data_IF_017116385261
#
_entry.id   IF_017116385261
#
_cell.length_a   1.000
_cell.length_b   1.000
_cell.length_c   1.000
_cell.angle_alpha   90.00
_cell.angle_beta   90.00
_cell.angle_gamma   90.00
#
_symmetry.space_group_name_H-M   'P 1'
#
loop_
_entity.id
_entity.type
_entity.pdbx_description
1 polymer ?
#
# COMPACT_ATOMS: atom_id res chain seq x y z
N UNK A 1 -51.89 -55.35 -65.74
CA UNK A 1 -52.09 -54.48 -64.77
C UNK A 1 -50.93 -54.08 -63.83
N UNK A 2 -49.62 -53.28 -64.00
CA UNK A 2 -48.91 -52.75 -63.30
C UNK A 2 -48.16 -52.90 -61.98
N UNK A 3 -48.31 -53.71 -61.14
CA UNK A 3 -47.62 -53.35 -59.83
C UNK A 3 -46.79 -51.99 -59.43
N UNK A 4 -46.01 -51.77 -60.41
CA UNK A 4 -45.25 -50.94 -60.15
C UNK A 4 -45.60 -49.05 -60.40
N UNK A 5 -46.70 -49.21 -60.95
CA UNK A 5 -47.13 -47.93 -60.54
C UNK A 5 -47.81 -47.38 -58.94
N UNK A 6 -48.75 -48.13 -58.48
CA UNK A 6 -48.99 -47.82 -57.43
C UNK A 6 -47.56 -47.80 -56.18
N UNK A 7 -46.69 -48.61 -56.39
CA UNK A 7 -45.77 -48.19 -55.48
C UNK A 7 -44.70 -46.63 -55.53
N UNK A 8 -44.98 -46.72 -57.14
CA UNK A 8 -44.45 -45.06 -57.67
C UNK A 8 -45.13 -43.64 -57.25
N UNK A 9 -46.61 -44.05 -57.00
CA UNK A 9 -47.81 -42.89 -56.62
C UNK A 9 -47.82 -42.91 -55.27
N UNK A 10 -47.72 -43.65 -53.96
CA UNK A 10 -47.13 -43.74 -52.93
C UNK A 10 -46.24 -43.14 -52.26
N UNK A 11 -44.92 -43.65 -53.36
CA UNK A 11 -43.54 -42.78 -52.99
C UNK A 11 -44.00 -41.61 -52.93
N UNK A 12 -44.13 -41.33 -54.27
CA UNK A 12 -44.41 -39.68 -54.34
C UNK A 12 -45.59 -38.71 -53.12
N UNK A 13 -46.42 -39.67 -52.99
CA UNK A 13 -47.13 -38.68 -51.67
C UNK A 13 -46.51 -38.97 -50.21
N UNK A 14 -45.90 -40.24 -49.92
CA UNK A 14 -45.42 -40.00 -48.97
C UNK A 14 -43.47 -39.12 -48.72
N UNK A 15 -43.27 -38.78 -50.09
CA UNK A 15 -42.02 -37.46 -50.05
C UNK A 15 -42.74 -36.40 -49.98
N UNK A 16 -44.07 -36.57 -50.28
CA UNK A 16 -44.98 -35.05 -50.63
C UNK A 16 -45.14 -34.51 -48.82
N UNK A 17 -45.70 -35.75 -48.46
CA UNK A 17 -46.26 -34.87 -46.92
C UNK A 17 -44.78 -34.93 -45.65
N UNK A 18 -43.87 -35.30 -46.21
CA UNK A 18 -42.65 -35.14 -44.94
C UNK A 18 -41.42 -34.13 -45.51
N UNK A 19 -41.93 -33.66 -46.95
CA UNK A 19 -41.42 -32.09 -47.32
C UNK A 19 -41.94 -31.44 -46.88
N UNK A 20 -43.00 -31.48 -46.57
CA UNK A 20 -44.01 -30.15 -46.04
C UNK A 20 -43.64 -29.33 -44.32
N UNK A 21 -42.74 -30.07 -43.62
CA UNK A 21 -42.58 -29.99 -42.25
C UNK A 21 -41.18 -29.04 -42.88
N UNK A 22 -40.60 -28.78 -43.75
CA UNK A 22 -39.19 -28.21 -43.98
C UNK A 22 -39.33 -26.85 -45.50
N UNK A 23 -40.76 -26.30 -45.27
CA UNK A 23 -40.56 -25.00 -45.94
C UNK A 23 -40.16 -23.82 -44.52
N UNK A 24 -39.58 -24.17 -43.90
CA UNK A 24 -38.99 -22.62 -43.14
C UNK A 24 -39.01 -20.95 -43.91
N UNK A 25 -39.80 -20.28 -43.80
CA UNK A 25 -39.97 -19.36 -44.99
C UNK A 25 -38.87 -18.54 -44.25
N UNK A 26 -37.95 -17.56 -45.16
CA UNK A 26 -37.00 -17.25 -44.57
C UNK A 26 -37.28 -16.22 -43.95
N UNK A 27 -38.74 -15.56 -43.58
CA UNK A 27 -38.87 -15.00 -42.82
C UNK A 27 -38.94 -15.12 -41.19
N UNK A 28 -39.24 -16.82 -41.32
CA UNK A 28 -39.19 -17.31 -39.79
C UNK A 28 -37.68 -17.55 -39.21
N UNK A 29 -37.08 -18.16 -40.31
CA UNK A 29 -35.68 -17.77 -40.29
C UNK A 29 -35.06 -16.41 -39.51
N UNK A 30 -35.17 -15.52 -40.09
CA UNK A 30 -35.12 -14.16 -40.19
C UNK A 30 -35.57 -13.76 -38.45
N UNK A 31 -36.70 -14.61 -37.95
CA UNK A 31 -37.06 -14.43 -36.89
C UNK A 31 -36.68 -14.59 -35.39
N UNK A 32 -36.33 -15.80 -35.66
CA UNK A 32 -35.59 -17.23 -35.09
C UNK A 32 -34.19 -16.61 -34.61
N UNK A 33 -33.04 -16.28 -36.26
CA UNK A 33 -32.01 -15.45 -35.51
C UNK A 33 -32.22 -14.48 -35.05
N UNK A 34 -33.13 -13.95 -34.70
CA UNK A 34 -33.39 -12.26 -33.99
C UNK A 34 -34.06 -12.86 -32.94
N UNK A 35 -34.59 -13.90 -32.49
CA UNK A 35 -34.79 -14.41 -30.95
C UNK A 35 -33.78 -15.10 -30.42
N UNK A 36 -32.33 -15.61 -31.19
CA UNK A 36 -31.36 -15.80 -30.99
C UNK A 36 -30.31 -15.12 -30.42
N UNK A 37 -30.27 -13.77 -31.48
CA UNK A 37 -29.63 -12.80 -31.01
C UNK A 37 -30.11 -11.70 -29.51
N UNK A 38 -31.13 -11.86 -29.36
CA UNK A 38 -31.92 -11.23 -28.17
C UNK A 38 -31.34 -11.84 -26.87
N UNK A 39 -31.58 -13.66 -27.08
CA UNK A 39 -31.15 -14.39 -25.99
C UNK A 39 -29.63 -14.08 -25.26
N UNK A 40 -28.70 -14.10 -26.39
CA UNK A 40 -27.26 -13.77 -26.29
C UNK A 40 -27.29 -12.85 -25.84
N UNK A 41 -28.18 -11.44 -26.01
CA UNK A 41 -27.86 -10.46 -25.35
C UNK A 41 -28.17 -9.85 -24.01
N UNK A 42 -29.40 -10.58 -24.10
CA UNK A 42 -30.12 -10.81 -22.56
C UNK A 42 -29.22 -11.64 -21.97
N UNK A 43 -28.55 -12.82 -22.16
CA UNK A 43 -27.89 -13.52 -21.41
C UNK A 43 -26.32 -13.21 -20.74
N UNK A 44 -25.31 -11.95 -22.52
CA UNK A 44 -24.20 -11.70 -21.93
C UNK A 44 -24.82 -10.18 -20.90
N UNK A 45 -25.59 -10.26 -20.77
CA UNK A 45 -26.24 -8.66 -19.72
C UNK A 45 -26.39 -9.16 -18.16
N UNK A 46 -26.74 -10.68 -18.30
CA UNK A 46 -27.31 -11.17 -16.98
C UNK A 46 -26.14 -11.64 -16.30
N UNK A 47 -24.86 -12.06 -17.21
CA UNK A 47 -23.74 -12.59 -16.84
C UNK A 47 -22.73 -11.21 -16.56
N UNK A 48 -22.85 -9.88 -17.16
CA UNK A 48 -22.38 -9.43 -16.68
C UNK A 48 -22.64 -8.47 -15.04
N UNK A 49 -23.79 -8.49 -15.33
CA UNK A 49 -24.29 -7.88 -14.16
C UNK A 49 -23.87 -8.98 -12.63
N UNK A 50 -24.20 -10.37 -13.04
CA UNK A 50 -23.58 -11.42 -12.18
C UNK A 50 -22.24 -11.34 -11.80
N UNK A 51 -21.33 -11.02 -12.42
CA UNK A 51 -19.71 -10.67 -12.04
C UNK A 51 -19.85 -9.47 -11.09
N UNK A 52 -20.68 -8.69 -11.60
CA UNK A 52 -21.01 -7.10 -10.81
C UNK A 52 -21.08 -7.80 -9.43
N UNK A 53 -22.10 -8.52 -9.06
CA UNK A 53 -22.63 -8.50 -7.68
C UNK A 53 -21.71 -9.88 -7.15
N UNK A 54 -20.97 -10.70 -7.71
CA UNK A 54 -19.69 -11.68 -6.89
C UNK A 54 -18.83 -11.11 -6.80
N UNK A 55 -18.49 -9.76 -6.92
CA UNK A 55 -17.03 -9.48 -6.96
C UNK A 55 -17.14 -8.64 -5.05
N UNK A 56 -16.81 -9.35 -4.28
CA UNK A 56 -17.03 -9.15 -2.92
C UNK A 56 -15.73 -7.61 -2.83
N UNK A 57 -14.32 -7.81 -3.61
CA UNK A 57 -13.25 -6.87 -3.86
C UNK A 57 -13.57 -5.77 -4.43
N UNK A 58 -14.67 -4.98 -5.11
CA UNK A 58 -15.46 -3.92 -5.73
C UNK A 58 -15.77 -3.25 -4.38
N UNK A 59 -16.42 -3.90 -3.62
CA UNK A 59 -17.35 -2.58 -2.22
C UNK A 59 -15.75 -2.59 -1.68
N UNK A 60 -14.93 -3.12 -1.63
CA UNK A 60 -13.89 -3.18 -0.52
C UNK A 60 -12.89 -2.22 -1.28
N UNK A 61 -12.34 -2.17 -2.27
CA UNK A 61 -11.70 -1.22 -3.40
C UNK A 61 -12.49 0.48 -3.49
N UNK A 62 -13.74 -0.02 -3.25
CA UNK A 62 -14.73 1.56 -3.42
C UNK A 62 -14.63 2.35 -2.15
N UNK A 63 -14.56 1.76 -0.64
CA UNK A 63 -14.41 2.11 0.39
C UNK A 63 -13.48 2.57 0.71
N UNK A 64 -12.60 1.71 0.54
CA UNK A 64 -11.01 2.63 0.23
C UNK A 64 -10.35 3.17 -0.31
N UNK A 65 -10.89 3.60 -1.57
CA UNK A 65 -10.65 4.54 -2.04
C UNK A 65 -11.60 5.78 -1.66
N UNK A 66 -12.54 5.57 -1.07
CA UNK A 66 -13.49 7.12 -0.16
C UNK A 66 -12.63 7.51 1.05
N UNK A 67 -12.06 6.16 1.86
CA UNK A 67 -11.41 6.58 3.41
C UNK A 67 -10.18 7.19 2.49
N UNK A 68 -9.68 7.08 1.98
CA UNK A 68 -7.97 7.31 1.03
C UNK A 68 -8.85 9.20 0.35
N UNK A 69 -9.77 9.19 0.07
CA UNK A 69 -10.14 10.30 -0.28
C UNK A 69 -10.45 11.40 0.65
N UNK A 70 -11.00 10.81 1.32
CA UNK A 70 -11.24 12.00 3.15
C UNK A 70 -10.13 12.32 3.63
N UNK A 71 -9.29 10.98 3.74
CA UNK A 71 -7.88 11.39 4.90
C UNK A 71 -6.89 12.49 3.75
N UNK A 72 -7.13 12.66 1.91
CA UNK A 72 -6.64 13.68 1.30
C UNK A 72 -6.96 14.54 1.62
N UNK A 73 -8.29 15.02 1.54
CA UNK A 73 -8.92 16.37 1.99
C UNK A 73 -9.05 16.64 2.94
N UNK A 74 -8.71 16.35 4.50
CA UNK A 74 -8.18 16.58 5.55
C UNK A 74 -6.48 17.30 5.67
N UNK A 75 -5.56 16.24 5.10
CA UNK A 75 -4.29 16.61 4.41
C UNK A 75 -3.66 17.98 4.10
N UNK A 76 -4.95 18.48 3.38
CA UNK A 76 -4.89 19.54 2.57
C UNK A 76 -3.58 20.13 1.63
N UNK A 77 -3.50 18.72 1.23
CA UNK A 77 -2.47 18.62 0.02
C UNK A 77 -3.37 19.12 -1.38
N UNK A 78 -2.72 20.14 -2.31
CA UNK A 78 -3.14 20.77 -3.21
C UNK A 78 -4.04 19.96 -3.93
N UNK A 79 -5.11 20.78 -4.02
CA UNK A 79 -6.63 19.82 -4.80
C UNK A 79 -6.62 19.55 -6.22
N UNK A 80 -5.19 20.06 -7.02
CA UNK A 80 -4.60 19.95 -7.97
C UNK A 80 -3.62 18.48 -8.14
N UNK A 81 -3.51 17.66 -7.48
CA UNK A 81 -2.70 16.13 -7.08
C UNK A 81 -3.29 15.75 -7.74
N UNK A 82 -3.38 14.60 -9.05
CA UNK A 82 -3.89 13.44 -9.30
C UNK A 82 -3.08 12.55 -8.55
N UNK A 83 -4.02 11.71 -7.93
CA UNK A 83 -3.50 10.36 -7.72
C UNK A 83 -3.87 9.47 -8.46
N UNK A 84 -3.07 8.13 -8.97
CA UNK A 84 -3.55 6.78 -9.33
C UNK A 84 -3.95 5.84 -8.82
N UNK A 85 -5.18 4.93 -9.38
CA UNK A 85 -5.87 4.31 -8.47
C UNK A 85 -4.78 3.42 -7.17
N UNK A 86 -3.24 2.99 -7.72
CA UNK A 86 -2.93 1.93 -6.75
C UNK A 86 -2.33 3.18 -5.69
N UNK A 87 -2.29 4.18 -5.88
CA UNK A 87 -2.10 5.36 -4.80
C UNK A 87 -3.31 5.46 -3.61
N UNK A 88 -4.57 5.70 -4.29
CA UNK A 88 -5.33 5.47 -3.69
C UNK A 88 -5.90 4.18 -2.38
N UNK A 89 -5.13 3.26 -3.65
CA UNK A 89 -5.31 2.13 -2.49
C UNK A 89 -4.39 1.84 -0.98
N UNK A 90 -2.95 2.35 -1.45
CA UNK A 90 -2.29 2.70 -0.72
C UNK A 90 -2.28 3.86 0.76
N UNK A 91 -3.15 4.50 0.38
CA UNK A 91 -3.50 6.20 1.10
C UNK A 91 -4.74 5.50 1.85
N UNK A 92 -5.20 4.17 1.77
CA UNK A 92 -5.69 3.64 3.38
C UNK A 92 -5.31 3.25 4.38
N UNK A 93 -3.80 3.18 3.74
CA UNK A 93 -2.62 2.19 4.63
C UNK A 93 -2.13 3.89 5.84
N UNK A 94 -2.28 4.96 5.09
CA UNK A 94 -1.73 6.55 5.48
C UNK A 94 -2.33 6.88 7.14
N UNK A 95 -0.77 6.54 8.12
CA UNK A 95 -2.02 7.24 9.76
C UNK A 95 -1.18 8.51 9.69
N UNK A 96 -1.60 9.60 10.07
CA UNK A 96 -2.39 10.71 10.23
C UNK A 96 -1.32 10.77 11.81
N UNK A 97 -0.32 11.42 12.36
CA UNK A 97 0.52 12.03 13.24
C UNK A 97 -0.26 11.53 14.87
N UNK A 98 -1.54 12.45 14.32
CA UNK A 98 -2.75 12.73 15.29
C UNK A 98 -3.49 11.34 15.89
N UNK A 99 -3.67 10.53 14.80
CA UNK A 99 -4.53 9.34 14.90
C UNK A 99 -3.14 8.34 15.75
N UNK A 100 -1.86 8.77 15.94
CA UNK A 100 -1.20 7.64 16.41
C UNK A 100 -1.46 7.51 17.98
N UNK A 101 -1.44 6.41 18.74
CA UNK A 101 -1.95 6.62 19.89
C UNK A 101 -0.72 6.58 20.46
N UNK A 102 0.30 5.63 20.77
CA UNK A 102 1.57 5.49 21.15
C UNK A 102 2.28 6.46 20.90
N UNK A 103 3.26 6.83 22.52
CA UNK A 103 4.02 7.87 22.49
C UNK A 103 5.29 7.12 22.96
N UNK A 104 6.75 7.76 23.02
CA UNK A 104 7.64 7.22 23.77
C UNK A 104 7.84 7.19 25.15
N UNK A 105 6.63 7.31 25.83
CA UNK A 105 6.15 6.82 27.49
C UNK A 105 5.66 6.00 27.69
N UNK A 106 5.25 5.11 26.17
CA UNK A 106 4.75 4.22 26.54
C UNK A 106 6.00 3.13 26.01
N UNK A 107 7.22 3.26 25.93
CA UNK A 107 8.11 2.85 25.55
C UNK A 107 9.08 2.23 26.51
N UNK A 108 9.44 1.50 27.65
CA UNK A 108 10.48 1.33 28.44
C UNK A 108 11.57 0.67 27.86
N UNK A 109 12.81 1.44 28.65
CA UNK A 109 14.11 0.30 28.93
C UNK A 109 14.91 0.85 27.46
N UNK A 110 13.94 1.68 26.54
CA UNK A 110 14.35 2.32 25.20
C UNK A 110 15.13 3.43 25.34
N UNK A 111 15.21 4.23 26.09
CA UNK A 111 15.88 5.54 26.34
C UNK A 111 17.14 6.66 25.54
N UNK A 112 17.86 5.67 25.52
CA UNK A 112 19.27 5.89 24.85
C UNK A 112 18.82 5.85 23.21
N UNK A 113 18.33 4.77 22.53
CA UNK A 113 18.03 4.44 21.32
C UNK A 113 16.55 5.90 20.99
N UNK A 114 15.93 6.07 22.21
CA UNK A 114 14.94 7.03 21.63
C UNK A 114 15.68 8.74 21.93
N UNK A 115 16.73 8.61 22.19
CA UNK A 115 17.38 9.84 22.17
C UNK A 115 18.02 10.59 20.83
N UNK A 116 19.08 9.39 20.77
CA UNK A 116 19.17 9.01 19.22
C UNK A 116 18.62 9.17 18.34
N UNK A 117 17.21 8.57 18.44
CA UNK A 117 16.50 8.29 17.25
C UNK A 117 16.07 10.19 16.89
N UNK A 118 15.63 10.72 18.10
CA UNK A 118 15.27 12.27 18.39
C UNK A 118 16.24 13.02 17.72
N UNK A 119 17.91 12.85 18.01
CA UNK A 119 18.76 13.92 17.38
C UNK A 119 18.84 13.71 15.91
N UNK A 120 18.57 12.43 15.45
CA UNK A 120 18.88 11.79 14.01
C UNK A 120 17.60 12.09 13.23
N UNK A 121 16.47 11.76 13.60
CA UNK A 121 15.06 12.27 13.11
C UNK A 121 14.58 13.37 13.42
N UNK A 122 14.14 13.50 14.72
CA UNK A 122 13.26 14.99 15.15
C UNK A 122 13.72 16.16 14.44
N UNK A 123 14.91 16.36 15.08
CA UNK A 123 15.50 17.72 15.19
C UNK A 123 15.82 18.01 13.43
N UNK A 124 16.35 17.25 12.71
CA UNK A 124 16.53 17.30 11.28
C UNK A 124 15.06 18.23 10.20
N UNK A 125 14.33 17.16 10.94
CA UNK A 125 12.82 17.16 10.51
C UNK A 125 11.84 18.80 10.78
N UNK A 126 11.90 18.77 12.23
CA UNK A 126 11.66 19.98 13.40
C UNK A 126 11.96 21.30 12.74
N UNK A 127 13.36 21.75 12.45
CA UNK A 127 14.18 22.50 12.22
C UNK A 127 14.59 23.00 11.09
N UNK A 128 13.98 21.97 9.74
CA UNK A 128 14.11 22.12 8.27
C UNK A 128 15.02 23.56 8.08
N UNK A 129 13.95 24.61 8.17
CA UNK A 129 14.28 25.97 7.84
C UNK A 129 15.57 26.56 8.36
N UNK A 130 15.74 25.65 9.35
CA UNK A 130 17.10 26.22 9.80
C UNK A 130 18.46 25.49 9.28
N UNK A 131 18.41 24.69 8.98
CA UNK A 131 19.07 24.17 8.02
C UNK A 131 19.28 24.04 6.61
N UNK A 132 18.48 24.04 5.82
CA UNK A 132 18.45 24.59 4.61
C UNK A 132 19.53 25.18 3.63
N UNK A 133 20.38 24.37 3.14
CA UNK A 133 21.30 25.07 2.88
C UNK A 133 22.65 24.33 3.10
N UNK A 134 22.51 23.71 4.20
CA UNK A 134 23.66 23.09 5.39
C UNK A 134 23.97 21.09 4.52
N UNK A 135 25.11 21.16 3.98
CA UNK A 135 25.15 19.74 3.99
C UNK A 135 25.25 18.75 5.01
N UNK A 136 25.74 19.09 5.86
CA UNK A 136 26.22 18.41 7.40
C UNK A 136 24.87 17.97 8.32
N UNK A 137 23.47 18.52 7.88
CA UNK A 137 22.59 18.29 9.02
C UNK A 137 21.07 18.10 8.57
N UNK A 138 21.05 16.56 7.75
CA UNK A 138 20.20 16.12 6.88
C UNK A 138 19.68 14.81 7.23
N UNK A 139 18.27 14.75 7.13
CA UNK A 139 17.51 13.20 7.87
C UNK A 139 18.17 12.07 7.09
N UNK A 140 18.73 11.48 8.05
CA UNK A 140 19.03 9.77 7.01
C UNK A 140 17.54 9.34 6.36
N UNK A 141 18.29 9.01 4.92
CA UNK A 141 17.08 8.43 3.73
C UNK A 141 16.34 6.96 4.41
N UNK A 142 17.89 6.26 5.17
CA UNK A 142 17.12 5.26 5.79
C UNK A 142 17.86 4.89 7.10
N UNK A 143 16.76 4.49 7.41
CA UNK A 143 17.53 3.88 9.09
C UNK A 143 16.35 2.69 9.50
N UNK A 144 17.48 1.42 9.82
CA UNK A 144 17.64 -0.17 10.12
C UNK A 144 17.29 0.49 11.56
N UNK A 145 16.15 -0.17 11.82
CA UNK A 145 15.82 -1.18 13.36
C UNK A 145 15.84 -2.92 13.41
N UNK A 146 17.05 -3.18 14.60
CA UNK A 146 17.40 -4.66 13.92
C UNK A 146 16.98 -4.94 15.64
N UNK A 147 17.03 -6.07 15.81
CA UNK A 147 16.63 -6.81 17.43
C UNK A 147 16.03 -8.06 17.55
N UNK A 148 15.66 -8.65 18.95
CA UNK A 148 14.91 -9.66 18.97
C UNK A 148 13.48 -9.14 18.35
N UNK A 149 12.41 -10.60 18.14
CA UNK A 149 11.37 -10.42 18.01
C UNK A 149 10.82 -10.34 19.40
N UNK A 150 9.83 -8.86 19.27
CA UNK A 150 8.71 -8.78 20.83
C UNK A 150 9.35 -7.46 21.16
N UNK A 151 10.99 -7.02 20.78
CA UNK A 151 11.43 -5.71 21.37
C UNK A 151 10.94 -3.97 20.76
N UNK A 152 9.63 -4.17 21.18
CA UNK A 152 8.55 -3.25 20.21
C UNK A 152 9.25 -2.38 19.05
N UNK A 153 9.98 -2.81 18.15
CA UNK A 153 10.18 -2.40 17.04
C UNK A 153 9.62 -1.26 16.09
N UNK A 154 8.41 -2.04 15.76
CA UNK A 154 7.00 -1.25 15.24
C UNK A 154 6.64 -0.71 16.23
N UNK A 155 6.83 -0.74 17.02
CA UNK A 155 5.52 0.73 18.64
C UNK A 155 6.94 1.86 18.57
N UNK A 156 8.10 1.67 18.65
CA UNK A 156 9.01 2.56 18.33
C UNK A 156 8.69 3.56 17.01
N UNK A 157 9.05 2.46 15.53
CA UNK A 157 8.57 3.48 14.30
C UNK A 157 7.05 4.23 14.57
N UNK A 158 6.08 3.66 15.06
CA UNK A 158 5.09 4.45 15.10
C UNK A 158 5.00 5.64 16.21
N UNK A 159 5.79 5.79 17.44
CA UNK A 159 5.86 6.37 18.52
C UNK A 159 6.68 7.59 17.81
N UNK A 160 8.07 7.70 17.58
CA UNK A 160 8.87 8.57 16.67
C UNK A 160 8.15 9.23 15.26
N UNK A 161 7.51 8.57 15.22
CA UNK A 161 6.58 9.63 13.44
C UNK A 161 5.27 9.97 13.84
N UNK A 162 4.99 9.87 15.57
CA UNK A 162 4.46 10.62 16.17
C UNK A 162 5.12 12.19 16.38
N UNK A 163 6.26 11.57 17.48
CA UNK A 163 6.77 12.77 17.97
C UNK A 163 7.27 14.02 16.70
N UNK A 164 7.63 13.17 15.77
CA UNK A 164 8.25 13.88 14.70
C UNK A 164 7.40 14.59 13.66
N UNK A 165 5.85 14.60 14.13
CA UNK A 165 4.74 15.49 13.32
C UNK A 165 4.98 14.54 12.00
N UNK A 166 5.22 13.53 11.99
CA UNK A 166 4.98 13.09 10.22
C UNK A 166 4.33 12.06 9.96
N UNK A 167 3.82 12.20 8.64
CA UNK A 167 2.54 10.79 8.49
C UNK A 167 3.01 9.77 7.98
N UNK A 168 2.55 8.67 8.58
CA UNK A 168 3.21 6.98 8.48
C UNK A 168 2.41 6.16 7.95
N UNK A 169 3.52 5.47 6.74
CA UNK A 169 2.66 4.45 5.69
C UNK A 169 3.03 3.21 6.53
N UNK A 170 2.61 2.24 7.03
CA UNK A 170 2.85 0.65 7.27
C UNK A 170 2.87 -0.17 5.89
N UNK A 171 4.09 -0.50 5.24
CA UNK A 171 4.65 -1.04 4.17
C UNK A 171 4.33 -2.55 4.82
N UNK A 172 3.30 -3.01 4.64
CA UNK A 172 3.21 -4.55 4.57
C UNK A 172 3.88 -5.76 3.25
N UNK A 173 5.10 -6.05 2.89
CA UNK A 173 5.25 -6.97 2.38
C UNK A 173 4.50 -7.54 1.53
N UNK A 174 3.49 -8.26 2.54
CA UNK A 174 2.56 -9.34 1.25
C UNK A 174 1.45 -8.35 0.06
N UNK A 175 1.64 -7.12 0.54
CA UNK A 175 1.12 -6.14 -0.72
C UNK A 175 2.04 -5.72 -1.46
N UNK A 176 3.13 -6.15 -1.22
CA UNK A 176 4.18 -5.92 -2.80
C UNK A 176 4.27 -7.63 -3.48
N UNK A 177 3.47 -8.89 -2.99
CA UNK A 177 3.85 -9.71 -3.47
C UNK A 177 2.89 -11.37 -3.98
N UNK A 178 1.86 -10.06 -4.41
CA UNK A 178 0.70 -10.16 -4.62
C UNK A 178 0.54 -11.14 -6.40
N UNK A 179 -0.17 -12.13 -6.30
CA UNK A 179 -0.02 -13.20 -7.69
C UNK A 179 0.40 -12.50 -9.21
N UNK A 180 0.03 -11.42 -9.66
CA UNK A 180 -0.13 -10.55 -10.89
C UNK A 180 1.30 -9.74 -10.62
N UNK A 181 2.61 -10.10 -11.51
CA UNK A 181 3.44 -10.10 -11.48
C UNK A 181 3.95 -8.38 -12.18
N UNK A 182 2.69 -8.05 -12.70
CA UNK A 182 2.93 -6.27 -12.94
C UNK A 182 1.93 -5.37 -12.33
N UNK A 183 1.32 -5.51 -11.33
CA UNK A 183 0.81 -5.12 -11.09
C UNK A 183 1.59 -4.41 -9.54
N UNK A 184 1.97 -5.54 -8.92
CA UNK A 184 2.51 -5.25 -7.59
C UNK A 184 4.43 -4.46 -7.86
N UNK A 185 5.06 -4.40 -9.33
CA UNK A 185 5.79 -2.86 -9.38
C UNK A 185 5.02 -1.92 -9.40
N UNK A 186 3.69 -1.77 -9.88
CA UNK A 186 3.20 -0.26 -9.58
C UNK A 186 2.67 0.20 -8.47
N UNK A 187 2.27 -1.01 -7.60
CA UNK A 187 2.10 -0.76 -6.33
C UNK A 187 3.26 -0.19 -5.60
N UNK A 188 4.36 -0.32 -5.69
CA UNK A 188 5.86 -0.86 -5.15
C UNK A 188 6.10 1.32 -5.87
N UNK A 189 5.84 1.41 -6.76
CA UNK A 189 5.90 2.52 -7.21
C UNK A 189 4.94 3.87 -6.81
N UNK A 190 3.65 3.21 -6.43
CA UNK A 190 2.63 4.44 -6.03
C UNK A 190 2.62 4.17 -4.13
N UNK A 191 3.66 3.43 -3.69
CA UNK A 191 3.73 4.29 -2.39
C UNK A 191 5.17 4.80 -2.30
N UNK A 192 5.78 4.94 -3.24
CA UNK A 192 6.93 6.20 -3.32
C UNK A 192 6.37 7.41 -3.20
N UNK A 193 5.84 7.55 -4.88
CA UNK A 193 5.14 8.64 -5.17
C UNK A 193 4.01 9.13 -4.35
N UNK A 194 3.09 8.37 -3.83
CA UNK A 194 2.24 8.89 -2.00
C UNK A 194 3.26 9.50 -1.49
N UNK A 195 3.93 8.89 -1.13
CA UNK A 195 4.86 9.21 0.11
C UNK A 195 5.40 10.42 0.08
N UNK A 196 6.18 11.02 -1.31
CA UNK A 196 6.26 12.11 -1.58
C UNK A 196 5.21 12.86 -1.94
N UNK A 197 4.22 12.89 -2.28
CA UNK A 197 3.11 13.63 -2.64
C UNK A 197 2.65 14.06 -0.82
N UNK A 198 2.36 13.15 0.06
CA UNK A 198 2.24 13.59 1.43
C UNK A 198 3.06 13.48 2.46
N UNK A 199 3.91 14.46 2.13
CA UNK A 199 5.12 14.65 2.82
C UNK A 199 5.16 16.15 3.94
N UNK A 200 5.77 16.01 5.90
CA UNK A 200 6.49 14.70 5.66
C UNK A 200 6.21 13.27 6.00
N UNK A 201 6.66 12.14 5.69
CA UNK A 201 6.75 11.16 5.60
C UNK A 201 7.73 9.90 5.92
N UNK A 202 7.17 8.80 7.14
CA UNK A 202 7.95 7.97 7.30
C UNK A 202 7.49 6.73 6.87
N UNK A 203 8.15 6.04 6.05
CA UNK A 203 7.46 4.12 5.40
C UNK A 203 8.48 3.68 6.47
N UNK A 204 7.34 2.30 7.07
CA UNK A 204 8.04 1.74 7.59
C UNK A 204 7.38 0.16 7.09
N UNK A 205 8.90 -0.56 6.60
CA UNK A 205 8.89 -1.47 6.56
C UNK A 205 9.15 -3.16 7.24
N UNK A 206 7.90 -3.71 7.83
CA UNK A 206 8.36 -4.51 8.99
C UNK A 206 9.01 -5.77 8.07
N UNK A 207 9.83 -6.65 8.65
CA UNK A 207 9.99 -7.67 8.37
C UNK A 207 11.32 -7.69 7.25
N UNK A 208 11.71 -6.49 6.82
CA UNK A 208 12.60 -5.89 5.69
C UNK A 208 13.42 -7.11 5.35
N UNK A 209 14.11 -7.95 6.05
CA UNK A 209 14.80 -9.30 5.58
C UNK A 209 14.17 -10.56 4.65
N UNK A 210 12.67 -10.44 4.94
CA UNK A 210 12.03 -11.59 4.28
C UNK A 210 11.85 -10.69 2.75
N UNK A 211 12.08 -9.36 2.53
CA UNK A 211 11.43 -8.90 1.00
C UNK A 211 12.89 -8.68 0.45
N UNK A 212 14.25 -8.89 1.33
CA UNK A 212 15.75 -8.72 0.62
C UNK A 212 16.59 -9.28 1.03
N UNK A 213 16.47 -10.71 1.18
CA UNK A 213 17.24 -11.65 1.44
C UNK A 213 17.92 -11.65 0.03
N UNK A 214 19.61 -11.69 0.95
CA UNK A 214 20.52 -11.80 -0.04
C UNK A 214 20.49 -13.38 -1.03
N UNK A 215 20.73 -12.95 -2.66
CA UNK A 215 20.80 -13.78 -3.41
C UNK A 215 21.02 -15.13 -3.47
N UNK A 216 20.09 -16.05 -2.33
CA UNK A 216 20.28 -17.53 -2.46
C UNK A 216 19.54 -17.65 -3.96
N UNK A 217 20.08 -18.99 -4.25
CA UNK A 217 19.88 -19.09 -5.80
C UNK A 217 18.37 -19.77 -6.55
N UNK A 218 17.25 -19.07 -4.71
CA UNK A 218 15.63 -20.17 -5.28
C UNK A 218 14.89 -18.86 -5.34
N UNK A 219 15.26 -17.10 -5.33
CA UNK A 219 14.59 -16.59 -5.65
C UNK A 219 13.85 -16.59 -6.72
N UNK A 220 12.60 -16.56 -6.88
CA UNK A 220 11.55 -16.34 -8.10
C UNK A 220 12.02 -14.69 -8.89
N UNK A 221 12.66 -15.09 -10.26
CA UNK A 221 13.16 -14.06 -11.11
C UNK A 221 11.99 -12.60 -10.94
N UNK A 222 10.72 -12.66 -10.62
CA UNK A 222 10.25 -11.31 -10.04
C UNK A 222 10.58 -10.74 -8.90
N UNK A 223 10.64 -11.38 -7.87
CA UNK A 223 11.20 -11.20 -7.06
C UNK A 223 12.51 -10.12 -6.95
N UNK A 224 13.48 -10.74 -7.64
CA UNK A 224 14.55 -9.75 -8.15
C UNK A 224 14.29 -8.72 -8.95
N UNK A 225 13.65 -8.88 -9.82
CA UNK A 225 12.94 -7.43 -10.42
C UNK A 225 12.34 -6.79 -9.58
N UNK A 226 11.37 -7.00 -8.81
CA UNK A 226 10.65 -6.05 -7.59
C UNK A 226 11.69 -5.29 -7.09
N UNK A 227 12.57 -6.42 -6.27
CA UNK A 227 13.78 -5.75 -5.26
C UNK A 227 14.34 -4.55 -6.13
N UNK A 228 14.84 -4.82 -7.39
CA UNK A 228 15.68 -3.76 -8.27
C UNK A 228 15.29 -2.27 -8.45
N UNK A 229 14.08 -2.83 -9.03
CA UNK A 229 13.00 -1.74 -8.38
C UNK A 229 12.37 -0.82 -7.93
N UNK A 230 12.80 -1.77 -6.16
CA UNK A 230 11.92 -0.46 -5.30
C UNK A 230 13.40 -0.20 -4.46
N UNK A 231 15.10 -0.60 -4.75
CA UNK A 231 16.00 -0.08 -4.67
C UNK A 231 16.23 1.12 -5.89
N UNK A 232 15.73 1.33 -6.71
CA UNK A 232 15.93 2.15 -7.92
C UNK A 232 15.02 3.41 -7.51
N UNK A 233 13.86 2.76 -6.75
CA UNK A 233 13.00 4.01 -6.42
C UNK A 233 12.92 4.76 -5.34
N UNK A 234 14.08 4.15 -4.33
CA UNK A 234 14.60 4.41 -3.34
C UNK A 234 15.55 5.56 -3.79
N UNK A 235 16.57 5.19 -4.43
CA UNK A 235 17.99 6.01 -5.45
C UNK A 235 17.08 6.98 -5.10
N UNK A 236 15.73 7.47 -6.61
CA UNK A 236 15.63 8.14 -6.72
C UNK A 236 14.89 9.10 -5.46
N UNK A 237 14.64 8.80 -4.70
CA UNK A 237 14.23 9.13 -3.07
C UNK A 237 15.21 10.53 -2.48
N UNK A 238 16.69 9.25 -2.55
CA UNK A 238 17.72 9.75 -2.00
C UNK A 238 18.24 10.80 -2.65
N UNK A 239 18.15 10.91 -4.24
CA UNK A 239 19.07 11.70 -4.20
C UNK A 239 18.20 13.28 -4.10
N UNK A 240 16.85 13.02 -4.00
CA UNK A 240 16.25 14.14 -4.04
C UNK A 240 16.54 15.23 -2.35
N UNK A 241 17.21 15.85 -2.58
CA UNK A 241 17.97 16.50 -1.12
C UNK A 241 16.52 17.13 -0.16
N UNK A 242 16.00 17.79 -0.94
CA UNK A 242 14.36 17.94 -0.86
C UNK A 242 13.50 17.34 0.15
N UNK A 243 13.44 15.92 -0.53
CA UNK A 243 12.82 15.12 -0.27
C UNK A 243 12.60 15.06 1.44
N UNK A 244 11.45 14.64 1.90
CA UNK A 244 11.29 14.35 3.36
C UNK A 244 10.82 13.31 3.84
N UNK A 245 10.78 12.19 2.86
CA UNK A 245 10.52 10.63 3.21
C UNK A 245 11.69 10.45 3.98
N UNK A 246 11.49 9.59 4.73
CA UNK A 246 12.38 8.69 5.84
C UNK A 246 11.77 7.11 5.82
N UNK A 247 12.47 6.26 4.98
CA UNK A 247 12.39 4.79 4.95
C UNK A 247 13.09 4.16 6.38
N UNK A 248 12.30 3.39 6.80
CA UNK A 248 12.32 2.35 8.42
C UNK A 248 12.03 1.32 8.20
N UNK A 249 13.24 0.58 8.15
CA UNK A 249 13.10 -0.93 7.99
C UNK A 249 13.34 -1.91 9.63
N UNK A 250 12.28 -2.56 9.93
CA UNK A 250 12.81 -3.33 10.75
C UNK A 250 13.14 -4.72 10.42
N UNK A 251 13.91 -5.58 11.29
CA UNK A 251 14.32 -6.60 10.85
C UNK A 251 14.54 -7.41 12.71
N UNK A 252 14.66 -8.97 12.14
CA UNK A 252 15.06 -9.68 13.92
C UNK A 252 16.55 -10.17 13.35
N UNK A 253 16.64 -10.18 11.80
CA UNK A 253 17.71 -10.55 11.10
C UNK A 253 18.34 -10.07 10.16
N UNK A 254 19.33 -8.67 11.16
CA UNK A 254 20.26 -8.36 10.22
C UNK A 254 21.09 -8.74 9.26
N UNK A 255 21.39 -9.68 9.86
CA UNK A 255 22.66 -11.04 8.75
C UNK A 255 22.18 -11.36 7.45
N UNK A 256 20.41 -11.39 7.44
CA UNK A 256 20.47 -11.47 6.37
C UNK A 256 19.64 -10.34 4.94
N UNK A 257 20.13 -9.64 5.32
CA UNK A 257 19.93 -8.21 4.64
C UNK A 257 20.84 -8.18 3.35
N UNK A 258 20.71 -7.86 2.53
CA UNK A 258 21.53 -6.95 1.20
C UNK A 258 22.31 -5.87 1.81
N UNK A 259 23.51 -6.43 1.11
CA UNK A 259 24.84 -5.01 1.33
C UNK A 259 24.54 -3.84 0.97
N UNK A 260 23.51 -3.69 0.21
CA UNK A 260 23.01 -3.03 -0.97
C UNK A 260 22.19 -2.33 -0.27
N UNK A 261 21.09 -2.52 0.79
CA UNK A 261 20.56 -2.30 1.46
C UNK A 261 21.01 -1.59 2.48
N UNK A 262 21.98 -2.34 3.23
CA UNK A 262 22.23 -1.26 4.51
C UNK A 262 23.30 -0.16 3.85
N UNK A 263 23.62 -0.27 2.79
CA UNK A 263 24.52 0.82 2.40
C UNK A 263 23.80 2.21 2.20
N UNK A 264 22.06 1.78 1.71
CA UNK A 264 21.05 3.05 1.69
C UNK A 264 20.50 3.01 3.30
N UNK A 265 20.74 2.23 4.61
CA UNK A 265 20.28 2.66 5.95
C UNK A 265 21.43 3.35 6.46
N UNK A 266 22.29 4.38 6.50
CA UNK A 266 23.39 4.57 7.29
C UNK A 266 23.24 4.63 8.77
N UNK A 267 21.47 4.83 9.56
CA UNK A 267 21.37 4.80 10.42
C UNK A 267 21.10 3.34 10.85
N UNK A 268 21.66 2.59 11.77
CA UNK A 268 21.58 1.55 12.00
C UNK A 268 20.87 1.78 13.93
N UNK A 269 19.66 1.07 14.66
CA UNK A 269 19.86 0.84 15.44
C UNK A 269 19.81 -0.32 16.04
N UNK A 270 20.53 -0.88 17.11
CA UNK A 270 20.08 -2.40 17.54
C UNK A 270 19.41 -1.79 19.03
N UNK A 271 18.07 -2.52 19.11
CA UNK A 271 17.31 -2.52 19.89
C UNK A 271 17.48 -4.03 20.27
N UNK A 272 18.50 -3.92 21.93
CA UNK A 272 18.33 -5.27 22.63
C UNK A 272 17.15 -5.57 23.46
N UNK A 273 17.39 -6.60 24.48
CA UNK A 273 16.18 -6.68 25.70
C UNK A 273 16.48 -5.42 26.09
N UNK A 274 14.74 -4.87 27.05
CA UNK A 274 15.15 -3.82 28.03
C UNK A 274 15.72 -5.04 29.28
N UNK A 275 17.42 -3.79 29.25
CA UNK A 275 17.73 -4.68 30.36
C UNK A 275 17.06 -4.37 31.81
N UNK A 276 17.45 -4.93 33.14
CA UNK A 276 16.94 -4.61 33.75
C UNK A 276 16.75 -3.41 34.25
N UNK A 277 16.40 -2.29 34.28
CA UNK A 277 15.59 -1.22 34.60
C UNK A 277 14.51 -1.13 34.71
N UNK A 278 13.85 -1.04 36.18
CA UNK A 278 12.75 -1.28 36.44
C UNK A 278 11.64 -0.36 35.73
N UNK A 279 10.74 -1.60 34.90
CA UNK A 279 9.38 -1.73 33.88
C UNK A 279 8.79 -0.33 35.01
N UNK A 280 8.45 0.60 34.18
CA UNK A 280 7.75 1.98 35.25
C UNK A 280 6.51 1.01 35.06
N UNK A 281 5.58 0.72 36.41
CA UNK A 281 4.65 0.13 36.93
C UNK A 281 3.74 -0.21 35.29
N UNK A 282 3.07 -1.13 35.22
CA UNK A 282 2.37 -0.83 34.14
C UNK A 282 1.15 -0.18 34.89
N UNK A 283 0.92 0.39 36.11
CA UNK A 283 -0.56 0.63 36.36
C UNK A 283 -0.74 2.37 36.30
N UNK A 284 0.78 2.75 36.14
CA UNK A 284 1.21 4.48 35.73
C UNK A 284 0.80 4.59 34.28
N UNK A 285 0.98 3.52 33.63
CA UNK A 285 0.36 3.91 31.78
C UNK A 285 -0.46 4.08 31.38
N UNK A 286 -1.74 3.47 32.91
CA UNK A 286 -3.09 3.22 32.52
C UNK A 286 -3.94 4.69 32.52
N UNK A 287 -3.01 5.62 33.27
CA UNK A 287 -3.96 7.05 33.49
C UNK A 287 -3.94 8.21 32.92
N UNK A 288 -2.43 7.49 32.21
CA UNK A 288 -2.03 8.86 31.04
C UNK A 288 -3.03 9.08 29.83
N UNK A 289 -4.02 8.55 29.50
CA UNK A 289 -5.07 8.17 28.51
C UNK A 289 -5.75 9.43 28.73
N UNK A 290 -5.49 10.73 29.38
CA UNK A 290 -6.21 12.18 29.35
C UNK A 290 -5.39 12.93 27.88
N UNK A 291 -6.52 13.40 27.33
CA UNK A 291 -5.75 14.36 26.02
C UNK A 291 -5.14 15.94 26.89
N UNK A 292 -4.00 16.02 26.49
CA UNK A 292 -3.19 16.98 26.83
C UNK A 292 -3.25 17.69 25.69
N UNK A 293 -4.30 18.76 26.12
CA UNK A 293 -4.37 20.00 25.66
C UNK A 293 -2.92 20.43 25.21
N UNK A 294 -2.78 20.59 24.30
CA UNK A 294 -1.72 21.39 23.44
C UNK A 294 -1.49 23.18 23.76
N UNK A 295 -1.32 23.24 24.86
CA UNK A 295 -0.91 24.76 24.90
C UNK A 295 -0.08 25.41 24.04
N UNK A 296 -0.26 26.00 23.37
CA UNK A 296 0.47 26.97 22.10
C UNK A 296 1.41 27.91 23.02
N UNK A 297 2.36 28.07 23.60
CA UNK A 297 3.22 29.14 24.61
C UNK A 297 4.56 28.96 23.49
N UNK A 298 4.26 30.02 22.59
CA UNK A 298 5.62 30.75 21.56
C UNK A 298 5.32 31.82 22.62
N UNK A 299 5.86 32.07 23.60
CA UNK A 299 6.46 33.53 23.91
C UNK A 299 7.36 34.39 23.24
N UNK A 300 6.55 35.15 22.33
CA UNK A 300 7.18 36.45 21.87
C UNK A 300 8.04 36.91 22.25
N UNK A 301 9.49 37.45 22.02
CA UNK A 301 10.22 37.93 22.14
C UNK A 301 10.21 38.85 21.52
N UNK A 302 10.12 40.25 22.65
CA UNK A 302 10.11 41.44 22.52
C UNK A 302 10.93 42.04 21.30
N UNK A 303 10.24 42.56 19.98
CA UNK A 303 11.04 44.08 19.33
C UNK A 303 11.04 44.81 19.78
N UNK A 304 12.11 45.43 20.10
CA UNK A 304 11.85 46.83 21.19
C UNK A 304 12.91 47.69 19.87
N UNK A 305 12.77 48.42 18.96
CA UNK A 305 13.13 49.53 18.00
C UNK A 305 13.35 50.24 19.10
N UNK A 306 14.64 50.73 18.59
CA UNK A 306 15.68 52.29 18.15
C UNK A 306 16.41 52.13 17.55
#
# INVERSE_FOLDING_TARGET
MNPANEVSQGIRYIVAEEMSDEIITKREIALHLLRIGIGCAISYMTIKIMMKYLDPTRQQKQEAARKAKEIMKRLGINRDVKFSEHELAIASQLVEPSTIQTSWNDIAGLSSIIEELQETLIIPIAQRERFKGSTLIKPPKGVLLHGPPGCGKTMLARATAREAGTRFINLQVSMLTDKWYGESEKLAAAVFTLAKKVQPCIIFIDEIDCFLRSRDGKDHEATAMMKAQFLSLWDGLANDEENMVVIVGATNRPQDIDRAILRRMPAAFQIGYPADEPAKDPDQLSDAHAPAAVETGFKGTKLMGC
#
